data_IF_333131456987
#
_entry.id   IF_333131456987
#
_cell.length_a   1.000
_cell.length_b   1.000
_cell.length_c   1.000
_cell.angle_alpha   90.00
_cell.angle_beta   90.00
_cell.angle_gamma   90.00
#
_symmetry.space_group_name_H-M   'P 1'
#
loop_
_entity.id
_entity.type
_entity.pdbx_description
1 polymer ?
#
# COMPACT_ATOMS: atom_id res chain seq x y z
N UNK A 1 -3.12 15.31 19.48
CA UNK A 1 -3.12 13.84 18.63
C UNK A 1 -3.86 14.29 17.53
N UNK A 2 -3.19 14.08 15.91
CA UNK A 2 -4.36 14.23 15.12
C UNK A 2 -4.27 12.91 14.11
N UNK A 3 -5.18 12.19 13.77
CA UNK A 3 -4.96 10.83 12.89
C UNK A 3 -4.28 11.91 11.68
N UNK A 4 -4.63 12.27 11.27
CA UNK A 4 -4.22 13.31 9.86
C UNK A 4 -2.47 13.49 9.71
N UNK A 5 -2.12 14.05 10.78
CA UNK A 5 -0.72 14.18 10.91
C UNK A 5 0.14 12.92 11.44
N UNK A 6 -0.43 11.66 12.25
CA UNK A 6 -0.30 10.70 12.31
C UNK A 6 0.31 9.77 11.43
N UNK A 7 -0.76 9.86 9.96
CA UNK A 7 -1.25 8.75 9.16
C UNK A 7 0.12 9.82 8.29
N UNK A 8 -0.07 11.12 8.07
CA UNK A 8 0.99 11.57 7.27
C UNK A 8 3.02 11.29 7.58
N UNK A 9 2.97 11.44 8.90
CA UNK A 9 4.23 10.78 9.31
C UNK A 9 4.10 9.19 8.65
N UNK A 10 3.79 8.63 9.29
CA UNK A 10 3.55 7.17 8.25
C UNK A 10 3.62 7.06 6.79
N UNK A 11 2.73 7.93 6.03
CA UNK A 11 3.34 7.81 4.63
C UNK A 11 4.53 8.47 4.13
N UNK A 12 5.02 9.20 4.77
CA UNK A 12 6.08 9.80 4.26
C UNK A 12 7.50 8.71 5.31
N UNK A 13 7.12 7.71 5.41
CA UNK A 13 8.31 7.10 6.61
C UNK A 13 8.87 6.42 5.06
N UNK A 14 10.38 6.52 5.54
CA UNK A 14 10.71 5.57 4.36
C UNK A 14 11.73 4.23 4.52
N UNK A 15 11.65 3.81 5.86
CA UNK A 15 11.43 2.53 6.70
C UNK A 15 10.52 1.80 6.94
N UNK A 16 10.16 0.05 6.21
CA UNK A 16 8.95 -0.53 6.00
C UNK A 16 8.51 -0.84 7.21
N UNK A 17 9.25 -0.92 8.35
CA UNK A 17 9.00 -1.70 9.04
C UNK A 17 8.47 -0.88 10.26
N UNK A 18 9.35 0.37 10.19
CA UNK A 18 8.53 1.70 11.14
C UNK A 18 7.26 2.55 10.19
N UNK A 19 7.32 1.88 9.04
CA UNK A 19 5.80 2.26 8.27
C UNK A 19 4.51 1.68 9.22
N UNK A 20 5.42 0.26 8.60
CA UNK A 20 4.28 -1.05 9.54
C UNK A 20 3.99 -0.52 10.87
N UNK A 21 4.90 -0.38 11.65
CA UNK A 21 5.01 0.36 13.11
C UNK A 21 3.62 1.33 13.30
N UNK A 22 4.07 2.58 12.51
CA UNK A 22 3.12 3.83 12.57
C UNK A 22 1.90 3.27 11.73
N UNK A 23 1.38 2.96 11.41
CA UNK A 23 0.16 2.20 10.64
C UNK A 23 -0.27 1.40 11.81
N UNK A 24 0.02 0.73 12.31
CA UNK A 24 -0.35 0.30 13.33
C UNK A 24 -0.94 0.61 14.72
N UNK A 25 -0.55 1.85 14.92
CA UNK A 25 -0.29 2.87 16.03
C UNK A 25 -2.00 4.14 15.51
N UNK A 26 -2.35 3.69 14.16
CA UNK A 26 -2.97 4.40 14.00
C UNK A 26 -4.72 3.83 14.66
N UNK A 27 -5.01 2.58 15.01
CA UNK A 27 -5.66 1.88 16.02
C UNK A 27 -5.74 2.71 16.69
N UNK A 28 -5.35 3.51 17.43
CA UNK A 28 -5.85 4.46 18.73
C UNK A 28 -6.92 4.99 18.37
N UNK A 29 -7.13 5.58 16.90
CA UNK A 29 -8.00 6.51 16.63
C UNK A 29 -9.52 5.80 16.53
N UNK A 30 -9.14 4.76 16.80
CA UNK A 30 -10.94 3.39 16.91
C UNK A 30 -12.06 4.39 17.49
N UNK A 31 -11.70 4.79 18.89
CA UNK A 31 -12.13 5.20 19.84
C UNK A 31 -12.17 6.69 20.36
N UNK A 32 -11.52 7.22 19.54
CA UNK A 32 -11.06 8.53 19.89
C UNK A 32 -11.73 9.93 18.72
N UNK A 33 -11.58 11.00 18.92
CA UNK A 33 -11.68 11.75 17.59
C UNK A 33 -10.76 11.94 17.03
N UNK A 34 -10.62 12.12 15.43
CA UNK A 34 -9.64 12.17 14.45
C UNK A 34 -8.77 13.18 14.94
N UNK A 35 -8.78 14.58 15.65
CA UNK A 35 -8.67 15.64 15.99
C UNK A 35 -8.27 17.05 15.40
N UNK A 36 -7.46 17.86 15.09
CA UNK A 36 -7.42 18.98 14.20
C UNK A 36 -6.72 18.59 13.14
N UNK A 37 -7.80 19.06 11.80
CA UNK A 37 -7.20 18.83 10.81
C UNK A 37 -5.73 19.77 9.95
N UNK A 38 -4.68 19.56 8.94
CA UNK A 38 -4.02 19.59 8.54
C UNK A 38 -3.49 19.84 7.56
N UNK A 39 -2.64 20.59 6.98
CA UNK A 39 -2.58 21.56 6.02
C UNK A 39 -2.35 19.88 4.76
N UNK A 40 -2.84 19.77 3.47
CA UNK A 40 -2.36 18.81 2.73
C UNK A 40 -1.54 18.98 2.18
N UNK A 41 -0.52 18.73 1.91
CA UNK A 41 0.80 18.93 0.96
C UNK A 41 0.20 18.31 -0.31
N UNK A 42 1.46 18.38 -1.70
CA UNK A 42 1.34 17.80 -2.52
C UNK A 42 2.68 16.37 -2.14
N UNK A 43 2.13 15.38 -2.90
CA UNK A 43 2.93 13.89 -2.50
C UNK A 43 2.65 12.79 -4.18
N UNK A 44 4.03 13.13 -4.62
CA UNK A 44 4.42 12.96 -5.82
C UNK A 44 5.22 12.01 -5.26
N UNK A 45 5.13 11.21 -4.39
CA UNK A 45 5.91 10.27 -3.92
C UNK A 45 5.68 9.78 -2.34
N UNK A 46 5.27 8.68 -1.81
CA UNK A 46 5.08 8.47 -0.57
C UNK A 46 6.56 7.82 0.21
N UNK A 47 6.91 8.20 0.93
CA UNK A 47 8.02 7.59 2.14
C UNK A 47 7.86 6.18 1.30
N UNK A 48 9.05 5.54 0.97
CA UNK A 48 9.49 4.42 1.01
C UNK A 48 10.76 4.02 0.51
N UNK A 49 11.44 2.72 1.01
CA UNK A 49 12.82 2.20 0.96
C UNK A 49 13.49 2.58 -0.64
N UNK A 50 14.84 2.50 -0.40
CA UNK A 50 15.66 2.86 -1.42
C UNK A 50 15.37 1.77 -2.93
N UNK A 51 15.31 0.82 -1.97
CA UNK A 51 14.59 -0.64 -2.89
C UNK A 51 13.23 -0.70 -2.26
N UNK A 52 12.71 -1.44 -3.43
CA UNK A 52 12.85 -1.77 -5.06
C UNK A 52 13.12 -0.90 -5.39
N UNK A 53 13.97 -0.90 -6.76
CA UNK A 53 13.86 0.40 -7.86
C UNK A 53 13.14 0.00 -8.91
N UNK A 54 12.25 1.22 -8.44
CA UNK A 54 11.12 1.21 -9.54
C UNK A 54 10.94 1.41 -11.23
N UNK A 55 10.63 0.81 -11.99
CA UNK A 55 11.10 0.60 -12.95
C UNK A 55 9.38 0.86 -14.19
N UNK A 56 9.33 1.28 -15.47
CA UNK A 56 8.52 1.17 -16.04
C UNK A 56 7.47 -0.28 -16.20
N UNK A 57 6.19 -0.36 -15.97
CA UNK A 57 5.60 -2.02 -16.10
C UNK A 57 6.06 -2.97 -17.06
N UNK A 58 6.60 -2.61 -17.98
CA UNK A 58 7.38 -3.40 -19.47
C UNK A 58 8.78 -3.65 -18.61
N UNK A 59 9.34 -2.97 -17.82
CA UNK A 59 10.55 -3.50 -16.73
C UNK A 59 10.37 -4.63 -16.12
N UNK A 60 9.22 -4.59 -15.44
CA UNK A 60 9.22 -5.36 -14.35
C UNK A 60 9.69 -6.93 -14.57
N UNK A 61 9.94 -7.42 -13.60
CA UNK A 61 10.67 -8.91 -13.24
C UNK A 61 9.85 -9.40 -14.13
N UNK A 62 10.08 -10.60 -15.26
CA UNK A 62 8.86 -11.85 -15.64
C UNK A 62 8.55 -12.60 -14.85
N UNK A 63 7.38 -12.92 -14.51
CA UNK A 63 7.08 -13.86 -13.53
C UNK A 63 6.74 -15.78 -14.27
N UNK A 64 7.63 -16.32 -14.61
CA UNK A 64 7.38 -18.08 -15.33
C UNK A 64 7.01 -18.41 -14.04
N UNK A 65 7.12 -20.02 -14.73
CA UNK A 65 7.04 -20.88 -13.93
C UNK A 65 8.37 -21.66 -12.66
N UNK A 66 9.24 -20.86 -12.87
CA UNK A 66 10.19 -21.22 -12.05
C UNK A 66 10.16 -21.14 -10.69
N UNK A 67 11.03 -21.59 -9.70
CA UNK A 67 11.24 -21.14 -8.40
C UNK A 67 11.30 -19.79 -8.39
N UNK A 68 12.18 -19.01 -8.93
CA UNK A 68 12.46 -17.84 -8.36
C UNK A 68 10.97 -16.83 -9.70
N UNK A 69 10.93 -17.58 -10.81
CA UNK A 69 9.75 -16.84 -10.93
C UNK A 69 8.37 -16.85 -10.22
N UNK A 70 8.24 -18.19 -8.67
CA UNK A 70 7.13 -18.05 -7.92
C UNK A 70 7.59 -16.67 -7.20
N UNK A 71 9.26 -17.07 -6.62
CA UNK A 71 9.62 -15.63 -5.75
C UNK A 71 9.25 -14.02 -6.31
N UNK A 72 9.46 -14.22 -7.28
CA UNK A 72 9.42 -12.74 -7.83
C UNK A 72 7.97 -12.57 -7.94
N UNK A 73 6.92 -13.46 -8.17
CA UNK A 73 5.63 -13.30 -7.91
C UNK A 73 5.29 -12.78 -6.74
N UNK A 74 5.68 -13.60 -5.41
CA UNK A 74 5.42 -13.01 -4.15
C UNK A 74 6.06 -11.94 -3.59
N UNK A 75 7.05 -11.80 -4.64
CA UNK A 75 7.91 -10.07 -3.90
C UNK A 75 6.99 -9.12 -4.57
N UNK A 76 6.66 -9.77 -5.71
CA UNK A 76 5.13 -8.40 -6.24
C UNK A 76 3.99 -7.74 -5.81
N UNK A 77 3.88 -9.06 -5.33
CA UNK A 77 2.19 -8.74 -4.26
C UNK A 77 2.61 -8.32 -2.73
N UNK A 78 4.24 -8.77 -2.32
CA UNK A 78 4.27 -7.82 -1.16
C UNK A 78 4.68 -6.20 -1.44
N UNK A 79 4.70 -5.81 -3.00
CA UNK A 79 5.39 -4.39 -3.73
C UNK A 79 3.20 -4.00 -3.65
N UNK A 80 2.61 -4.82 -4.14
CA UNK A 80 1.37 -4.15 -4.00
C UNK A 80 0.85 -3.68 -2.23
N UNK A 81 0.89 -4.92 -1.64
CA UNK A 81 0.48 -4.56 -0.14
C UNK A 81 1.22 -3.47 0.30
N UNK A 82 2.48 -3.45 0.42
CA UNK A 82 3.39 -1.98 0.67
C UNK A 82 2.94 -0.95 -0.03
N UNK A 83 2.32 -0.61 -1.27
CA UNK A 83 1.47 0.70 -1.92
C UNK A 83 0.21 0.56 -1.45
N UNK A 84 -0.52 -0.74 -1.35
CA UNK A 84 -1.84 -0.17 -0.16
C UNK A 84 -1.79 0.20 1.03
N UNK A 85 -1.29 0.21 1.89
CA UNK A 85 -0.87 0.78 3.32
C UNK A 85 -0.34 2.48 2.31
N UNK A 86 0.15 2.35 1.87
CA UNK A 86 0.60 4.22 1.09
C UNK A 86 -0.88 4.98 0.62
N UNK A 87 -1.68 3.69 0.00
CA UNK A 87 -2.99 4.35 -0.35
C UNK A 87 -3.97 4.85 0.71
N UNK A 88 -4.08 3.34 1.33
CA UNK A 88 -4.87 3.95 2.55
C UNK A 88 -4.61 5.12 3.74
N UNK A 89 -3.35 5.15 3.78
CA UNK A 89 -2.29 6.75 5.02
C UNK A 89 -2.88 7.90 3.99
N UNK A 90 -2.61 7.81 2.80
CA UNK A 90 -3.30 9.03 1.90
C UNK A 90 -4.14 9.39 1.44
N UNK A 91 -5.27 8.63 1.70
CA UNK A 91 -6.68 8.39 1.60
C UNK A 91 -7.38 9.17 3.16
N UNK A 92 -6.58 8.65 4.23
CA UNK A 92 -6.96 9.50 5.38
C UNK A 92 -6.22 10.82 5.71
N UNK A 93 -5.04 10.83 5.17
CA UNK A 93 -4.36 12.15 5.18
C UNK A 93 -5.25 13.59 4.55
N UNK A 94 -5.80 13.50 3.32
CA UNK A 94 -6.05 14.32 1.95
C UNK A 94 -7.05 14.19 2.31
N UNK A 95 -7.79 13.59 2.58
CA UNK A 95 -9.66 13.87 2.56
C UNK A 95 -10.07 13.90 3.89
N UNK A 96 -9.62 15.33 4.53
CA UNK A 96 -10.14 15.35 6.01
C UNK A 96 -11.30 15.88 6.06
N UNK A 97 -12.47 16.12 5.21
CA UNK A 97 -13.77 16.79 5.64
C UNK A 97 -14.42 15.65 5.37
N UNK A 98 -14.37 13.78 5.61
CA UNK A 98 -15.25 13.17 5.53
C UNK A 98 -16.11 12.73 6.53
N UNK A 99 -16.98 11.65 6.60
CA UNK A 99 -17.64 11.26 7.92
C UNK A 99 -16.63 10.43 8.86
N UNK A 100 -16.66 10.10 10.04
CA UNK A 100 -15.74 9.52 10.74
C UNK A 100 -15.49 8.19 10.35
N UNK A 101 -16.41 7.92 9.75
CA UNK A 101 -16.61 6.37 9.91
C UNK A 101 -15.31 6.23 8.40
N UNK A 102 -15.49 6.99 7.60
CA UNK A 102 -14.81 6.77 6.74
C UNK A 102 -13.12 6.43 6.92
N UNK A 103 -12.60 7.37 7.85
CA UNK A 103 -11.44 7.01 8.78
C UNK A 103 -11.58 5.99 9.16
N UNK A 104 -12.53 5.53 9.90
CA UNK A 104 -12.35 3.90 10.63
C UNK A 104 -11.96 2.81 9.72
N UNK A 105 -12.89 2.90 8.73
CA UNK A 105 -12.40 2.28 7.42
C UNK A 105 -11.39 2.08 6.84
N UNK A 106 -10.59 3.47 6.58
CA UNK A 106 -9.27 3.31 6.35
C UNK A 106 -8.03 2.87 6.85
N UNK A 107 -8.60 2.95 8.24
CA UNK A 107 -7.45 2.64 9.48
C UNK A 107 -7.18 1.44 9.89
N UNK A 108 -8.74 0.55 9.46
CA UNK A 108 -8.65 -0.76 9.56
C UNK A 108 -8.30 -1.27 7.97
N UNK A 109 -8.43 -0.90 6.94
CA UNK A 109 -7.70 -1.05 5.34
C UNK A 109 -6.28 -1.07 5.65
N UNK A 110 -5.44 -0.03 6.10
CA UNK A 110 -3.93 0.27 6.14
C UNK A 110 -3.84 -0.79 7.51
N UNK A 111 -4.25 -1.26 8.64
CA UNK A 111 -3.93 -1.90 9.11
C UNK A 111 -3.70 -3.32 8.51
N UNK A 112 -4.85 -3.84 8.20
CA UNK A 112 -4.43 -5.00 7.00
C UNK A 112 -3.74 -5.03 6.21
N UNK A 113 -3.52 -4.39 5.69
CA UNK A 113 -2.31 -4.15 4.39
C UNK A 113 -1.10 -4.49 4.73
N UNK A 114 -0.67 -3.29 6.01
CA UNK A 114 0.20 -3.40 7.05
C UNK A 114 0.48 -5.06 7.52
N UNK A 115 0.11 -5.92 8.00
CA UNK A 115 -0.54 -6.83 8.27
C UNK A 115 -0.24 -8.10 7.33
N UNK A 116 -0.67 -7.71 5.67
CA UNK A 116 -0.47 -8.70 4.60
C UNK A 116 1.00 -8.90 4.02
N UNK A 117 1.65 -7.11 4.15
CA UNK A 117 2.88 -7.22 3.67
C UNK A 117 3.98 -7.48 4.59
N UNK A 118 3.79 -7.59 6.10
CA UNK A 118 4.84 -8.22 7.33
C UNK A 118 4.43 -9.36 6.91
N UNK A 119 3.44 -10.31 6.50
CA UNK A 119 3.54 -11.84 5.96
C UNK A 119 4.19 -12.15 5.67
N UNK A 120 4.01 -11.48 3.81
CA UNK A 120 4.31 -11.34 2.68
C UNK A 120 6.48 -11.49 2.87
N UNK A 121 6.35 -10.63 3.52
CA UNK A 121 8.27 -10.41 3.91
C UNK A 121 8.85 -11.26 4.45
N UNK A 122 7.99 -11.70 5.52
CA UNK A 122 8.48 -12.67 6.72
C UNK A 122 8.85 -14.15 5.54
N UNK A 123 7.81 -14.33 4.83
CA UNK A 123 7.64 -15.52 3.83
C UNK A 123 8.97 -15.39 2.82
N UNK A 124 9.01 -13.98 2.24
CA UNK A 124 10.21 -13.75 1.31
C UNK A 124 11.77 -14.14 2.23
N UNK A 125 11.70 -13.78 3.34
CA UNK A 125 13.17 -13.67 4.14
C UNK A 125 13.28 -15.57 4.63
N UNK A 126 12.05 -16.45 4.89
CA UNK A 126 12.06 -17.89 4.89
C UNK A 126 12.79 -18.62 3.69
N UNK A 127 12.50 -17.80 2.61
CA UNK A 127 12.97 -17.98 1.10
C UNK A 127 13.64 -17.69 0.77
N UNK A 128 15.39 -17.25 1.63
CA UNK A 128 16.20 -15.96 1.53
C UNK A 128 16.14 -15.02 0.69
N UNK A 129 15.06 -14.37 0.45
CA UNK A 129 15.26 -13.33 0.01
C UNK A 129 14.38 -12.50 0.90
N UNK A 130 14.52 -11.03 0.37
CA UNK A 130 13.86 -9.53 1.40
C UNK A 130 13.15 -8.57 -0.27
N UNK A 131 11.61 -7.82 0.66
CA UNK A 131 11.63 -7.05 0.27
C UNK A 131 12.71 -6.15 -0.36
N UNK A 132 12.89 -5.56 -1.81
CA UNK A 132 13.21 -4.66 -2.39
C UNK A 132 14.65 -5.94 -3.33
N UNK A 133 14.63 -6.73 -3.24
CA UNK A 133 15.46 -7.50 -4.12
C UNK A 133 15.11 -7.51 -5.58
N UNK A 134 13.98 -7.24 -5.70
CA UNK A 134 13.91 -7.33 -7.53
C UNK A 134 13.24 -5.92 -7.74
N UNK A 135 13.18 -5.19 -8.52
CA UNK A 135 12.57 -3.92 -9.07
C UNK A 135 10.82 -4.33 -9.09
N UNK A 136 10.61 -3.19 -9.15
CA UNK A 136 8.92 -2.87 -9.19
C UNK A 136 8.08 -2.28 -9.89
N UNK A 137 7.11 -1.81 -10.32
CA UNK A 137 6.48 -0.61 -10.92
C UNK A 137 5.69 0.18 -9.88
N UNK A 138 5.71 1.90 -10.35
CA UNK A 138 5.25 3.04 -9.28
C UNK A 138 3.46 2.69 -9.48
N UNK A 139 2.60 1.87 -10.04
CA UNK A 139 1.54 2.23 -11.24
C UNK A 139 0.14 2.24 -10.10
N UNK A 140 0.28 2.04 -9.12
CA UNK A 140 -0.71 2.02 -8.23
C UNK A 140 -0.56 3.44 -7.06
N UNK A 141 0.65 4.04 -6.77
CA UNK A 141 0.79 5.24 -6.14
C UNK A 141 0.18 6.28 -7.58
N UNK A 142 0.87 6.07 -8.57
CA UNK A 142 0.26 7.16 -9.82
C UNK A 142 -1.04 6.84 -9.94
N UNK A 143 -2.03 6.04 -9.90
CA UNK A 143 -3.24 6.27 -9.50
C UNK A 143 -4.01 7.30 -8.80
N UNK A 144 -3.09 7.64 -6.91
CA UNK A 144 -3.49 8.00 -6.40
C UNK A 144 -2.68 9.43 -6.85
N UNK A 145 -2.29 9.87 -7.51
CA UNK A 145 -1.66 11.07 -7.75
C UNK A 145 -2.78 11.57 -8.74
N UNK A 146 -3.07 10.84 -9.79
CA UNK A 146 -4.28 11.46 -10.75
C UNK A 146 -5.68 10.91 -10.23
N UNK A 147 -6.00 10.70 -8.90
CA UNK A 147 -7.12 11.11 -8.14
C UNK A 147 -6.81 11.99 -6.84
N UNK A 148 -5.85 12.57 -7.29
CA UNK A 148 -5.64 13.57 -5.77
C UNK A 148 -6.68 14.70 -5.35
N UNK A 149 -7.49 14.81 -6.36
CA UNK A 149 -8.17 16.46 -6.08
C UNK A 149 -9.71 15.96 -6.11
N UNK A 150 -10.13 14.61 -5.88
CA UNK A 150 -11.72 14.07 -5.83
C UNK A 150 -11.21 12.77 -4.87
N UNK A 151 -12.33 12.71 -3.81
CA UNK A 151 -12.72 11.24 -3.27
C UNK A 151 -13.28 10.40 -4.22
N UNK A 152 -14.35 11.24 -4.66
CA UNK A 152 -15.34 10.19 -5.47
C UNK A 152 -14.02 9.04 -6.58
N UNK A 153 -13.57 10.30 -7.18
CA UNK A 153 -12.57 9.60 -8.34
C UNK A 153 -11.27 8.54 -7.93
N UNK A 154 -11.15 9.16 -6.26
CA UNK A 154 -10.31 8.20 -5.72
C UNK A 154 -11.30 6.45 -5.64
N UNK A 155 -12.13 6.88 -5.03
CA UNK A 155 -13.11 6.05 -4.80
C UNK A 155 -13.29 4.75 -5.60
N UNK A 156 -14.04 5.41 -6.89
CA UNK A 156 -14.10 4.52 -7.96
C UNK A 156 -12.78 4.15 -8.36
N UNK A 157 -11.70 4.80 -8.59
CA UNK A 157 -10.39 4.76 -9.86
C UNK A 157 -9.37 3.17 -8.90
N UNK A 158 -9.19 3.77 -7.74
CA UNK A 158 -8.52 3.23 -6.73
C UNK A 158 -8.53 1.67 -5.65
N UNK A 159 -9.87 1.33 -5.42
CA UNK A 159 -10.44 0.18 -4.19
C UNK A 159 -11.23 -0.49 -5.46
N UNK A 160 -11.89 -0.24 -6.49
CA UNK A 160 -12.55 -0.93 -7.36
C UNK A 160 -11.88 -1.65 -8.58
N UNK A 161 -11.04 -0.59 -8.99
CA UNK A 161 -10.36 -1.53 -10.02
C UNK A 161 -9.39 -2.30 -9.33
N UNK A 162 -8.47 -1.98 -8.36
CA UNK A 162 -7.84 -3.26 -7.31
C UNK A 162 -8.46 -4.37 -7.35
N UNK A 163 -9.58 -4.36 -6.80
CA UNK A 163 -10.48 -5.45 -6.15
C UNK A 163 -10.75 -5.80 -7.85
N UNK A 164 -11.79 -5.39 -8.57
CA UNK A 164 -12.37 -5.99 -10.01
C UNK A 164 -10.32 -6.86 -10.67
N UNK A 165 -9.39 -5.70 -10.71
CA UNK A 165 -7.79 -6.88 -11.52
C UNK A 165 -8.02 -7.90 -10.36
N UNK A 166 -7.68 -7.86 -9.14
CA UNK A 166 -7.61 -9.03 -8.02
C UNK A 166 -8.28 -10.67 -8.45
N UNK A 167 -9.77 -10.05 -8.68
CA UNK A 167 -10.36 -11.14 -8.92
C UNK A 167 -10.45 -11.87 -9.99
N UNK A 168 -9.90 -11.11 -11.45
CA UNK A 168 -10.12 -11.28 -12.79
C UNK A 168 -8.43 -12.27 -12.73
N UNK A 169 -7.50 -11.74 -12.05
CA UNK A 169 -6.00 -12.35 -12.10
C UNK A 169 -5.67 -13.96 -11.03
N UNK A 170 -6.60 -13.38 -9.84
CA UNK A 170 -6.39 -14.71 -8.69
C UNK A 170 -6.59 -16.04 -9.29
N UNK A 171 -7.26 -16.27 -10.58
CA UNK A 171 -7.63 -18.28 -11.05
C UNK A 171 -6.64 -18.20 -11.79
N UNK A 172 -5.59 -17.08 -12.06
CA UNK A 172 -4.44 -17.81 -13.32
C UNK A 172 -3.61 -17.73 -11.99
N UNK A 173 -2.88 -16.98 -11.36
CA UNK A 173 -2.41 -17.00 -10.07
C UNK A 173 -2.50 -18.43 -9.10
N UNK A 174 -3.62 -18.68 -8.68
CA UNK A 174 -4.34 -19.95 -8.11
C UNK A 174 -3.38 -21.69 -8.69
N UNK A 175 -3.95 -21.19 -10.52
CA UNK A 175 -3.49 -22.58 -11.47
C UNK A 175 -1.74 -22.36 -11.02
N UNK A 176 -1.10 -21.45 -10.97
CA UNK A 176 0.21 -21.82 -10.92
C UNK A 176 1.27 -22.33 -9.68
N UNK A 177 0.15 -22.30 -8.27
CA UNK A 177 0.07 -23.05 -7.07
C UNK A 177 0.37 -23.88 -6.88
N UNK A 178 -0.82 -24.59 -7.50
CA UNK A 178 -1.27 -26.43 -7.90
C UNK A 178 -0.80 -26.82 -9.04
#
# INVERSE_FOLDING_TARGET
MSLFKDSYSALICNDADEKVYRTNQLIKYQNKDTGPLCEVKKMPSPGRPIKPKLVSFSGAPKRDKSDLGMIKNIHAICHIEFNAINLALDAIYRFQEMPHQYYLDWVKVATEESYHFSLLNEYLEELGYHYGDFDAHNGLWQMSIDTDYDVLARMALVPRALEARGLDVTPSIRKKFS
#
